data_IF_347024255907
#
_entry.id   IF_347024255907
#
_cell.length_a   1.000
_cell.length_b   1.000
_cell.length_c   1.000
_cell.angle_alpha   90.00
_cell.angle_beta   90.00
_cell.angle_gamma   90.00
#
_symmetry.space_group_name_H-M   'P 1'
#
loop_
_entity.id
_entity.type
_entity.pdbx_description
1 polymer ?
#
# COMPACT_ATOMS: atom_id res chain seq x y z
N UNK A 1 2.59 50.01 -45.66
CA UNK A 1 0.93 49.38 -45.10
C UNK A 1 1.49 49.17 -43.53
N UNK A 2 1.23 49.97 -42.84
CA UNK A 2 1.36 50.26 -41.45
C UNK A 2 0.26 49.95 -40.18
N UNK A 3 0.06 48.79 -39.88
CA UNK A 3 0.11 48.44 -38.63
C UNK A 3 -1.36 48.60 -37.71
N UNK A 4 -2.04 47.39 -37.51
CA UNK A 4 -3.03 47.24 -37.15
C UNK A 4 -3.05 47.02 -35.20
N UNK A 5 -2.33 48.01 -34.64
CA UNK A 5 -2.26 48.10 -33.19
C UNK A 5 -2.41 49.52 -32.42
N UNK A 6 -4.02 49.71 -33.09
CA UNK A 6 -5.09 50.71 -32.65
C UNK A 6 -6.45 49.94 -32.29
N UNK A 7 -7.04 49.35 -32.38
CA UNK A 7 -8.18 49.24 -31.38
C UNK A 7 -8.06 48.28 -29.96
N UNK A 8 -7.98 48.35 -28.98
CA UNK A 8 -8.23 48.11 -27.88
C UNK A 8 -7.96 48.58 -26.32
N UNK A 9 -8.21 49.79 -26.79
CA UNK A 9 -7.97 50.13 -25.59
C UNK A 9 -9.31 51.19 -25.01
N UNK A 10 -10.35 50.57 -24.90
CA UNK A 10 -11.38 51.65 -23.78
C UNK A 10 -12.50 50.38 -23.05
N UNK A 11 -12.05 49.95 -22.32
CA UNK A 11 -13.00 48.55 -21.69
C UNK A 11 -12.23 49.04 -20.26
N UNK A 12 -12.92 49.22 -19.21
CA UNK A 12 -12.03 48.50 -17.80
C UNK A 12 -11.18 50.22 -17.34
N UNK A 13 -12.12 51.31 -17.36
CA UNK A 13 -11.66 52.07 -15.81
C UNK A 13 -12.39 51.65 -15.05
N UNK A 14 -12.46 50.48 -14.12
CA UNK A 14 -13.12 50.58 -12.92
C UNK A 14 -11.74 50.37 -12.10
N UNK A 15 -11.63 50.67 -11.06
CA UNK A 15 -11.12 50.36 -9.78
C UNK A 15 -9.76 49.65 -9.34
N UNK A 16 -8.73 50.27 -9.71
CA UNK A 16 -7.36 50.43 -8.69
C UNK A 16 -7.34 50.26 -7.51
N UNK A 17 -8.38 49.03 -7.14
CA UNK A 17 -7.85 48.96 -5.50
C UNK A 17 -6.82 48.57 -5.35
N UNK A 18 -6.08 48.75 -4.77
CA UNK A 18 -4.45 48.12 -4.11
C UNK A 18 -5.00 46.92 -3.98
N UNK A 19 -4.62 46.18 -5.28
CA UNK A 19 -3.80 44.62 -5.02
C UNK A 19 -3.03 44.47 -4.52
N UNK A 20 -2.37 44.41 -2.99
CA UNK A 20 -1.44 43.94 -2.51
C UNK A 20 -0.75 42.85 -3.07
N UNK A 21 0.70 43.28 -3.78
CA UNK A 21 0.95 42.01 -4.49
C UNK A 21 0.83 40.85 -3.23
N UNK A 22 0.19 39.59 -3.72
CA UNK A 22 -0.19 38.74 -3.18
C UNK A 22 1.49 37.80 -3.56
N UNK A 23 2.35 38.39 -2.16
CA UNK A 23 3.12 37.32 -2.00
C UNK A 23 3.10 35.80 -1.88
N UNK A 24 3.29 35.03 -3.17
CA UNK A 24 3.21 33.35 -2.79
C UNK A 24 3.11 33.43 -1.38
N UNK A 25 2.12 32.92 -0.93
CA UNK A 25 2.26 32.58 0.26
C UNK A 25 2.97 30.82 0.47
N UNK A 26 4.23 31.20 1.49
CA UNK A 26 4.65 29.90 1.80
C UNK A 26 4.17 28.56 2.47
N UNK A 27 3.01 29.18 2.28
CA UNK A 27 2.01 28.13 3.44
C UNK A 27 1.96 26.76 1.89
N UNK A 28 2.51 25.93 2.24
CA UNK A 28 2.03 24.90 1.94
C UNK A 28 0.68 24.46 2.44
N UNK A 29 0.01 24.00 1.46
CA UNK A 29 -1.13 23.00 2.33
C UNK A 29 -0.73 21.51 2.74
N UNK A 30 -1.68 21.28 3.83
CA UNK A 30 -1.14 20.52 4.61
C UNK A 30 -2.34 19.64 4.75
N UNK A 31 -2.46 18.48 4.50
CA UNK A 31 -3.75 17.71 5.51
C UNK A 31 -4.42 17.58 6.53
N UNK A 32 -5.30 17.61 6.65
CA UNK A 32 -5.62 16.82 8.37
C UNK A 32 -5.58 15.33 8.71
N UNK A 33 -5.38 15.20 9.86
CA UNK A 33 -4.94 13.64 10.12
C UNK A 33 -6.05 13.35 10.53
N UNK A 34 -6.49 12.14 10.60
CA UNK A 34 -7.88 11.24 10.72
C UNK A 34 -8.20 11.69 12.04
N UNK A 35 -7.97 12.00 13.02
CA UNK A 35 -8.56 12.34 14.46
C UNK A 35 -8.19 13.75 14.57
N UNK A 36 -8.31 14.55 13.57
CA UNK A 36 -8.75 15.63 13.31
C UNK A 36 -9.78 16.25 12.69
N UNK A 37 -10.59 15.22 11.90
CA UNK A 37 -12.10 14.94 11.58
C UNK A 37 -13.11 14.39 12.21
N UNK A 38 -13.95 14.43 13.00
CA UNK A 38 -14.82 14.18 12.84
C UNK A 38 -16.30 14.17 11.80
N UNK A 39 -16.90 12.73 11.86
CA UNK A 39 -18.24 12.47 10.81
C UNK A 39 -18.98 13.13 12.07
N UNK A 40 -19.85 13.75 11.91
CA UNK A 40 -21.10 13.60 12.59
C UNK A 40 -22.40 12.96 12.10
N UNK A 41 -23.11 13.22 12.39
CA UNK A 41 -24.85 12.56 12.34
C UNK A 41 -25.52 14.27 11.78
N UNK A 42 -25.88 13.47 10.46
CA UNK A 42 -26.88 14.78 9.69
C UNK A 42 -27.81 13.64 9.03
N UNK A 43 -28.92 14.37 8.50
CA UNK A 43 -29.85 13.95 7.45
C UNK A 43 -29.14 13.36 6.04
N UNK A 44 -28.89 12.20 5.47
CA UNK A 44 -27.96 12.33 4.69
C UNK A 44 -26.61 12.25 4.61
N UNK A 45 -25.95 11.61 5.67
CA UNK A 45 -24.50 11.53 5.76
C UNK A 45 -23.29 10.55 5.04
N UNK A 46 -23.60 10.57 3.75
CA UNK A 46 -22.61 9.43 3.27
C UNK A 46 -21.27 9.29 3.54
N UNK A 47 -20.91 9.64 4.14
CA UNK A 47 -19.26 9.72 4.84
C UNK A 47 -19.47 9.09 6.15
N UNK A 48 -20.64 9.52 6.74
CA UNK A 48 -20.63 8.68 8.25
C UNK A 48 -21.43 7.16 7.61
N UNK A 49 -22.40 6.86 6.74
CA UNK A 49 -23.11 5.77 6.32
C UNK A 49 -22.27 4.98 5.55
N UNK A 50 -21.02 5.15 5.22
CA UNK A 50 -19.83 4.98 4.31
C UNK A 50 -18.80 3.73 5.90
N UNK A 51 -18.30 4.84 5.97
CA UNK A 51 -17.88 4.32 7.85
C UNK A 51 -18.23 3.38 8.43
N UNK A 52 -20.06 3.30 8.51
CA UNK A 52 -20.50 2.13 9.13
C UNK A 52 -20.37 1.31 8.54
N UNK A 53 -20.54 1.01 7.18
CA UNK A 53 -20.82 0.10 6.41
C UNK A 53 -19.50 -0.55 6.48
N UNK A 54 -18.43 0.55 6.09
CA UNK A 54 -16.88 -0.43 6.43
C UNK A 54 -16.13 -1.17 7.80
N UNK A 55 -17.29 -0.40 8.67
CA UNK A 55 -17.02 -1.31 10.29
C UNK A 55 -17.58 -2.58 10.09
N UNK A 56 -18.91 -2.49 10.00
CA UNK A 56 -19.80 -4.04 9.78
C UNK A 56 -18.89 -4.62 8.82
N UNK A 57 -18.09 -4.01 7.76
CA UNK A 57 -17.81 -5.32 7.01
C UNK A 57 -16.26 -6.39 7.23
N UNK A 58 -15.80 -5.21 7.90
CA UNK A 58 -14.63 -5.48 8.47
C UNK A 58 -14.49 -6.75 9.80
N UNK A 59 -15.75 -6.40 10.41
CA UNK A 59 -16.03 -6.82 11.82
C UNK A 59 -16.92 -8.59 11.14
N UNK A 60 -17.33 -8.39 9.93
CA UNK A 60 -17.67 -10.05 9.66
C UNK A 60 -16.59 -10.63 9.02
N UNK A 61 -15.10 -10.49 8.55
CA UNK A 61 -14.31 -10.78 8.30
C UNK A 61 -13.24 -12.26 9.09
N UNK A 62 -13.55 -13.26 9.46
CA UNK A 62 -13.00 -14.44 9.87
C UNK A 62 -11.36 -13.87 9.64
N UNK A 63 -10.83 -13.33 10.59
CA UNK A 63 -9.33 -12.97 10.41
C UNK A 63 -8.06 -14.30 9.98
N UNK A 64 -8.37 -15.24 10.25
CA UNK A 64 -7.86 -16.75 10.51
C UNK A 64 -8.06 -17.29 8.70
N UNK A 65 -8.94 -17.05 7.97
CA UNK A 65 -9.11 -16.85 6.42
C UNK A 65 -7.90 -16.12 5.63
N UNK A 66 -7.43 -15.71 6.04
CA UNK A 66 -6.39 -14.23 5.79
C UNK A 66 -5.67 -14.91 5.22
N UNK A 67 -4.97 -15.98 6.68
CA UNK A 67 -3.98 -16.00 7.04
C UNK A 67 -3.31 -17.51 6.20
N UNK A 68 -4.51 -18.46 5.62
CA UNK A 68 -4.64 -19.19 4.85
C UNK A 68 -3.55 -19.68 4.47
N UNK A 69 -3.68 -19.42 3.18
CA UNK A 69 -2.45 -19.27 2.60
C UNK A 69 -0.90 -19.08 2.76
N UNK A 70 -0.77 -18.11 3.82
CA UNK A 70 0.43 -18.13 4.63
C UNK A 70 0.78 -19.18 5.71
N UNK A 71 -0.08 -19.69 6.28
CA UNK A 71 -0.17 -21.00 6.94
C UNK A 71 0.36 -22.28 6.25
N UNK A 72 -0.38 -22.14 5.36
CA UNK A 72 -0.06 -23.67 3.53
C UNK A 72 1.41 -23.54 3.34
N UNK A 73 1.91 -22.47 3.44
CA UNK A 73 3.27 -21.73 2.62
C UNK A 73 3.88 -22.32 3.47
N UNK A 74 4.13 -22.48 5.01
CA UNK A 74 4.94 -22.04 6.36
C UNK A 74 4.50 -24.12 6.81
N UNK A 75 3.82 -24.80 6.31
CA UNK A 75 3.45 -25.92 6.47
C UNK A 75 2.71 -25.39 7.76
N UNK A 76 2.14 -24.93 8.21
CA UNK A 76 1.12 -24.70 9.51
C UNK A 76 -0.25 -25.31 9.14
N UNK A 77 -1.15 -26.40 10.33
CA UNK A 77 -2.10 -26.66 9.91
C UNK A 77 -2.93 -26.08 9.74
N UNK A 78 -3.94 -25.72 8.79
CA UNK A 78 -5.38 -24.95 8.36
C UNK A 78 -6.13 -25.72 8.77
N UNK A 79 -6.40 -26.89 9.27
CA UNK A 79 -7.37 -27.85 10.01
C UNK A 79 -8.70 -26.65 10.47
N UNK A 80 -9.86 -27.05 10.16
CA UNK A 80 -10.89 -26.09 10.49
C UNK A 80 -10.72 -24.58 9.45
N UNK A 81 -10.12 -24.20 9.28
CA UNK A 81 -9.85 -22.79 8.43
C UNK A 81 -10.05 -23.28 7.22
N UNK A 82 -11.43 -22.75 6.56
CA UNK A 82 -11.89 -22.50 5.06
C UNK A 82 -11.17 -21.45 4.16
N UNK A 83 -10.38 -21.69 2.82
CA UNK A 83 -9.84 -20.61 2.47
C UNK A 83 -10.68 -19.71 1.86
N UNK A 84 -10.40 -18.78 1.66
CA UNK A 84 -11.15 -17.59 0.85
C UNK A 84 -11.43 -18.04 -0.69
N UNK A 85 -12.33 -17.22 -1.43
CA UNK A 85 -12.40 -17.56 -2.96
C UNK A 85 -11.93 -16.41 -3.62
N UNK A 86 -12.67 -16.08 -5.06
CA UNK A 86 -11.99 -15.33 -6.22
C UNK A 86 -10.51 -15.06 -5.99
N UNK A 87 -10.08 -14.11 -5.86
CA UNK A 87 -8.61 -13.43 -6.23
C UNK A 87 -7.72 -13.97 -4.48
N UNK A 88 -8.21 -14.17 -4.09
CA UNK A 88 -7.53 -14.47 -2.32
C UNK A 88 -7.74 -16.34 -2.67
N UNK A 89 -8.56 -17.17 -3.36
CA UNK A 89 -8.49 -18.56 -3.76
C UNK A 89 -6.35 -18.86 -3.37
N UNK A 90 -6.45 -20.32 -2.78
CA UNK A 90 -5.22 -20.85 -2.80
C UNK A 90 -4.89 -20.90 -4.28
N UNK A 91 -5.25 -20.96 -5.26
CA UNK A 91 -4.76 -20.58 -6.60
C UNK A 91 -4.49 -19.91 -7.20
N UNK A 92 -4.86 -18.51 -6.72
CA UNK A 92 -4.73 -17.09 -7.37
C UNK A 92 -3.30 -16.97 -7.19
N UNK A 93 -2.75 -16.37 -8.09
CA UNK A 93 -1.40 -15.49 -8.20
C UNK A 93 -1.01 -13.98 -7.58
N UNK A 94 -2.52 -13.92 -7.59
CA UNK A 94 -2.74 -12.12 -6.99
C UNK A 94 -3.40 -12.41 -5.39
N UNK A 95 -3.39 -13.50 -4.58
CA UNK A 95 -3.63 -14.06 -3.19
C UNK A 95 -2.75 -13.45 -2.14
N UNK A 96 -3.33 -12.94 -0.90
CA UNK A 96 -2.74 -12.29 0.11
C UNK A 96 -2.74 -10.83 0.06
N UNK A 97 -3.29 -10.22 -1.08
CA UNK A 97 -3.70 -8.62 -0.98
C UNK A 97 -4.35 -8.17 -0.50
N UNK A 98 -5.64 -8.76 -0.62
CA UNK A 98 -6.77 -8.16 0.37
C UNK A 98 -6.69 -8.21 2.46
N UNK A 99 -5.09 -9.23 2.20
CA UNK A 99 -4.88 -8.92 4.11
C UNK A 99 -4.35 -7.60 4.32
N UNK A 100 -3.18 -7.44 3.31
CA UNK A 100 -2.78 -5.58 3.09
C UNK A 100 -3.65 -4.57 2.86
N UNK A 101 -5.01 -4.81 2.49
CA UNK A 101 -6.06 -3.68 2.60
C UNK A 101 -6.83 -3.62 4.09
N UNK A 102 -6.96 -4.76 4.49
CA UNK A 102 -7.31 -4.69 6.05
C UNK A 102 -6.60 -4.86 7.63
N UNK A 103 -5.43 -4.21 6.88
CA UNK A 103 -4.53 -4.06 7.94
C UNK A 103 -4.27 -2.09 7.72
N UNK A 104 -4.57 -1.89 6.30
CA UNK A 104 -4.55 -0.29 6.38
C UNK A 104 -5.94 -0.13 7.14
N UNK A 105 -6.74 -0.45 6.35
CA UNK A 105 -8.29 -0.37 6.74
C UNK A 105 -8.68 0.18 8.58
N UNK A 106 -7.66 -1.32 9.39
CA UNK A 106 -8.04 -1.48 10.39
C UNK A 106 -6.88 -0.40 11.07
N UNK A 107 -5.82 0.06 10.83
CA UNK A 107 -5.22 1.21 11.03
C UNK A 107 -6.05 2.27 11.09
N UNK A 108 -6.84 2.76 10.13
CA UNK A 108 -7.58 4.36 9.99
C UNK A 108 -8.76 3.89 10.47
N UNK A 109 -9.20 2.67 10.70
CA UNK A 109 -10.01 2.67 11.61
C UNK A 109 -9.98 3.41 13.26
N UNK A 110 -9.00 2.40 13.65
CA UNK A 110 -8.38 3.22 15.03
C UNK A 110 -8.24 4.78 15.03
N UNK A 111 -7.58 4.89 13.96
CA UNK A 111 -7.32 6.62 14.06
C UNK A 111 -8.73 7.60 13.54
N UNK A 112 -9.37 7.16 13.04
CA UNK A 112 -10.88 7.88 12.70
C UNK A 112 -11.66 7.92 13.62
N UNK A 113 -12.10 6.56 14.11
CA UNK A 113 -13.21 6.45 15.57
C UNK A 113 -12.79 5.34 16.48
N UNK A 114 -11.80 5.41 16.99
CA UNK A 114 -10.88 4.53 17.99
C UNK A 114 -11.41 3.17 18.22
N UNK A 115 -11.54 3.06 17.27
CA UNK A 115 -11.93 1.05 16.99
C UNK A 115 -10.88 -0.22 17.33
N UNK A 116 -10.74 -0.46 18.54
CA UNK A 116 -9.61 -0.83 19.46
C UNK A 116 -9.92 -1.90 19.34
N UNK A 117 -11.49 -2.78 18.70
CA UNK A 117 -11.51 -4.09 18.66
C UNK A 117 -10.97 -4.74 17.13
N UNK A 118 -11.12 -4.06 16.21
CA UNK A 118 -10.59 -3.78 14.90
C UNK A 118 -9.17 -3.96 14.90
N UNK A 119 -8.39 -2.92 15.62
CA UNK A 119 -7.14 -2.77 16.02
C UNK A 119 -6.46 -4.27 16.08
N UNK A 120 -7.20 -4.69 17.28
CA UNK A 120 -6.21 -5.90 18.02
C UNK A 120 -6.84 -7.39 17.15
N UNK A 121 -7.52 -6.93 15.90
CA UNK A 121 -7.47 -7.95 15.00
C UNK A 121 -6.64 -7.93 14.27
N UNK A 122 -6.02 -7.22 13.38
CA UNK A 122 -5.18 -6.68 12.78
C UNK A 122 -3.62 -7.05 13.19
N UNK A 123 -3.73 -6.62 14.72
CA UNK A 123 -2.16 -6.71 16.05
C UNK A 123 -2.14 -8.74 15.47
N UNK A 124 -3.21 -9.48 15.98
CA UNK A 124 -3.04 -10.53 15.40
C UNK A 124 -2.50 -11.09 14.59
N UNK A 125 -3.03 -10.33 13.57
CA UNK A 125 -2.87 -10.90 11.60
C UNK A 125 -0.97 -11.09 11.57
N UNK A 126 -0.55 -9.45 12.29
CA UNK A 126 0.60 -9.33 11.93
C UNK A 126 1.75 -10.10 13.04
N UNK A 127 1.35 -10.57 14.43
CA UNK A 127 1.96 -11.67 15.20
C UNK A 127 1.92 -13.13 14.54
N UNK A 128 0.63 -13.57 13.55
CA UNK A 128 0.85 -14.50 13.13
C UNK A 128 2.00 -14.52 11.94
N UNK A 129 2.03 -13.70 10.96
CA UNK A 129 2.57 -13.31 10.29
C UNK A 129 3.91 -13.07 10.10
N UNK A 130 4.63 -12.49 11.23
CA UNK A 130 5.54 -12.44 11.63
C UNK A 130 6.04 -14.32 12.59
N UNK A 131 5.22 -14.92 12.67
CA UNK A 131 5.52 -16.28 13.13
C UNK A 131 5.56 -17.54 11.78
N UNK A 132 4.69 -16.51 10.43
CA UNK A 132 4.50 -17.79 9.32
C UNK A 132 6.48 -17.26 9.29
N UNK A 133 6.55 -15.78 8.35
CA UNK A 133 7.92 -15.18 8.31
C UNK A 133 9.09 -16.04 9.29
N UNK A 134 9.05 -16.12 10.39
CA UNK A 134 10.26 -16.91 11.13
C UNK A 134 10.05 -18.25 10.76
N UNK A 135 9.11 -19.08 10.09
CA UNK A 135 9.15 -20.15 9.83
C UNK A 135 9.43 -20.82 8.63
N UNK A 136 9.52 -19.57 7.77
CA UNK A 136 9.77 -19.79 6.16
C UNK A 136 11.49 -20.02 6.49
N UNK A 137 12.21 -18.55 7.30
CA UNK A 137 13.41 -18.59 7.31
C UNK A 137 14.42 -17.60 6.19
N UNK A 138 13.26 -17.31 5.23
CA UNK A 138 13.67 -17.29 3.80
C UNK A 138 14.37 -15.76 3.45
N UNK A 139 15.33 -15.55 4.87
CA UNK A 139 16.01 -13.86 4.74
C UNK A 139 14.87 -12.90 4.39
N UNK A 140 14.11 -12.77 5.07
CA UNK A 140 13.00 -11.81 5.38
C UNK A 140 11.59 -11.73 4.33
N UNK A 141 11.75 -12.89 3.58
CA UNK A 141 10.90 -12.80 2.61
C UNK A 141 9.58 -13.49 3.06
N UNK A 142 8.34 -12.57 2.81
CA UNK A 142 7.14 -13.08 3.33
C UNK A 142 6.23 -13.09 2.36
N UNK A 143 4.91 -13.64 1.70
CA UNK A 143 4.06 -13.68 0.91
C UNK A 143 2.93 -14.72 1.25
N UNK A 144 1.57 -14.69 0.71
CA UNK A 144 0.64 -15.39 0.53
C UNK A 144 1.17 -16.28 -0.40
N UNK A 145 2.35 -16.19 -1.36
CA UNK A 145 2.48 -17.01 -2.39
C UNK A 145 4.44 -17.42 -2.30
N UNK A 146 4.72 -18.59 -2.77
CA UNK A 146 6.01 -18.90 -2.13
C UNK A 146 7.37 -18.31 -3.24
N UNK A 147 8.24 -17.89 -2.74
CA UNK A 147 9.06 -17.48 -3.51
C UNK A 147 9.32 -17.46 -5.01
N UNK A 148 9.13 -18.91 -5.13
CA UNK A 148 9.58 -18.78 -6.57
C UNK A 148 8.96 -18.17 -7.29
N UNK A 149 7.68 -17.54 -7.21
CA UNK A 149 6.93 -16.54 -8.16
C UNK A 149 7.93 -15.87 -8.59
N UNK A 150 8.77 -15.39 -7.60
CA UNK A 150 9.95 -14.23 -8.27
C UNK A 150 10.94 -14.56 -9.13
N UNK A 151 11.25 -15.84 -8.96
CA UNK A 151 11.98 -16.72 -9.63
C UNK A 151 11.36 -16.70 -11.14
N UNK A 152 10.24 -17.46 -11.01
CA UNK A 152 9.36 -16.76 -12.39
C UNK A 152 9.30 -16.13 -13.03
N UNK A 153 9.19 -14.99 -12.64
CA UNK A 153 9.21 -13.27 -13.26
C UNK A 153 10.82 -13.21 -13.17
N UNK A 154 11.61 -13.77 -13.09
CA UNK A 154 13.19 -13.52 -13.02
C UNK A 154 13.59 -14.23 -14.54
N UNK A 155 12.48 -15.19 -14.85
CA UNK A 155 13.30 -16.18 -16.09
C UNK A 155 12.11 -15.72 -17.10
N UNK A 156 11.22 -14.54 -17.22
CA UNK A 156 9.99 -14.16 -17.65
C UNK A 156 8.81 -15.71 -18.28
N UNK A 157 8.81 -16.00 -17.29
CA UNK A 157 7.77 -17.41 -17.01
C UNK A 157 6.62 -16.76 -16.55
N UNK A 158 5.29 -17.51 -16.72
CA UNK A 158 4.04 -17.00 -16.64
C UNK A 158 3.67 -17.11 -15.31
N UNK A 159 3.77 -15.56 -14.23
CA UNK A 159 2.96 -15.57 -13.22
C UNK A 159 2.54 -14.04 -13.31
N UNK A 160 1.37 -14.40 -12.32
CA UNK A 160 0.67 -12.83 -12.49
C UNK A 160 1.11 -11.76 -11.18
N UNK A 161 1.37 -10.46 -11.48
CA UNK A 161 1.42 -9.70 -10.69
C UNK A 161 2.61 -9.69 -9.18
N UNK A 162 3.52 -10.45 -9.00
CA UNK A 162 4.19 -10.62 -7.45
C UNK A 162 4.73 -9.37 -6.83
N UNK A 163 5.56 -8.61 -8.12
CA UNK A 163 5.89 -7.49 -7.16
C UNK A 163 4.61 -6.37 -6.76
N UNK A 164 3.49 -6.38 -7.45
CA UNK A 164 2.35 -5.44 -7.06
C UNK A 164 1.43 -6.32 -5.82
N UNK A 165 1.82 -7.79 -5.70
CA UNK A 165 1.42 -8.35 -4.42
C UNK A 165 2.56 -7.95 -3.31
N UNK A 166 3.48 -7.99 -3.60
CA UNK A 166 4.48 -8.08 -2.22
C UNK A 166 4.62 -6.41 -2.09
N UNK A 167 4.34 -5.38 -2.84
CA UNK A 167 4.51 -4.53 -2.44
C UNK A 167 2.64 -3.95 -1.81
N UNK A 168 2.13 -4.45 -2.06
CA UNK A 168 0.44 -4.42 -0.80
C UNK A 168 0.72 -4.49 0.54
N UNK A 169 1.74 -6.13 0.73
CA UNK A 169 1.44 -6.41 2.15
C UNK A 169 2.68 -5.40 2.49
N UNK A 170 3.99 -4.82 2.08
CA UNK A 170 4.70 -4.13 2.51
C UNK A 170 4.12 -2.57 3.03
N UNK A 171 3.25 -2.06 2.12
CA UNK A 171 2.46 -0.80 2.23
C UNK A 171 1.53 -1.22 3.73
N UNK A 172 0.80 -2.90 3.60
CA UNK A 172 -0.13 -2.47 5.18
C UNK A 172 0.57 -2.87 6.11
N UNK A 173 2.03 -2.95 6.15
CA UNK A 173 2.74 -3.28 7.24
C UNK A 173 3.35 -1.56 7.68
N UNK A 174 3.76 -1.01 6.81
CA UNK A 174 4.13 0.04 6.99
C UNK A 174 3.22 0.94 7.52
N UNK A 175 1.82 0.90 7.19
CA UNK A 175 0.79 2.10 7.36
C UNK A 175 0.18 1.65 8.93
N UNK A 176 0.24 0.02 9.24
CA UNK A 176 -0.06 -0.50 10.43
C UNK A 176 1.04 0.48 11.12
N UNK A 177 2.11 0.37 11.01
CA UNK A 177 3.26 0.74 11.71
C UNK A 177 3.60 1.90 12.29
N UNK A 178 3.20 2.48 11.40
CA UNK A 178 3.44 4.16 11.39
C UNK A 178 1.99 5.20 11.52
N UNK A 179 1.15 3.99 11.21
CA UNK A 179 -0.37 4.85 12.58
C UNK A 179 -0.64 4.68 13.91
N UNK A 180 -0.14 3.21 13.88
CA UNK A 180 -0.40 2.81 15.82
C UNK A 180 0.73 2.40 16.06
N UNK A 181 1.94 2.52 15.86
CA UNK A 181 3.25 2.57 16.60
C UNK A 181 3.46 1.15 16.71
N UNK A 182 2.73 -0.44 15.89
CA UNK A 182 3.40 -1.41 16.09
C UNK A 182 4.35 -1.51 15.30
N UNK A 183 5.78 -1.96 16.76
CA UNK A 183 6.51 -1.88 15.77
C UNK A 183 7.29 -2.84 15.56
N UNK A 184 6.60 -4.21 15.41
CA UNK A 184 6.70 -5.73 14.91
C UNK A 184 6.36 -5.53 13.28
N UNK A 185 5.15 -4.47 12.92
CA UNK A 185 5.11 -4.83 11.76
C UNK A 185 6.35 -3.51 11.05
N UNK A 186 6.60 -3.14 11.55
CA UNK A 186 8.15 -1.80 10.76
C UNK A 186 9.10 -3.03 10.68
N UNK A 187 9.23 -3.63 11.61
CA UNK A 187 10.35 -4.90 11.55
C UNK A 187 10.35 -5.38 10.49
N UNK A 188 9.32 -6.40 10.15
CA UNK A 188 9.14 -7.29 9.36
C UNK A 188 8.73 -6.16 7.53
N UNK A 189 8.42 -5.48 7.79
CA UNK A 189 8.43 -4.57 6.40
C UNK A 189 9.67 -4.12 5.97
N UNK A 190 10.70 -3.55 7.17
CA UNK A 190 12.00 -3.64 6.52
C UNK A 190 12.77 -4.91 6.48
N UNK A 191 12.26 -6.09 6.68
CA UNK A 191 12.90 -7.40 6.47
C UNK A 191 12.81 -8.11 5.26
N UNK A 192 11.60 -7.81 5.14
CA UNK A 192 10.61 -8.07 3.58
C UNK A 192 11.33 -7.05 2.10
N UNK A 193 11.92 -6.01 2.74
CA UNK A 193 12.65 -4.79 1.89
C UNK A 193 13.32 -4.93 1.51
N UNK A 194 14.29 -5.35 2.66
CA UNK A 194 16.04 -5.79 2.11
C UNK A 194 15.53 -6.94 1.72
N UNK A 195 15.00 -7.60 1.84
CA UNK A 195 15.04 -9.19 0.67
C UNK A 195 14.56 -8.38 -0.76
N UNK A 196 13.16 -7.90 -0.75
CA UNK A 196 13.31 -7.16 -2.44
C UNK A 196 14.14 -6.50 -2.48
N UNK A 197 14.73 -5.66 -1.65
CA UNK A 197 16.21 -5.09 -2.51
C UNK A 197 17.21 -5.67 -3.10
N UNK A 198 17.41 -6.37 -2.25
CA UNK A 198 18.94 -7.48 -2.62
C UNK A 198 18.64 -8.69 -4.08
N UNK A 199 17.21 -8.83 -3.81
CA UNK A 199 16.36 -9.62 -5.32
C UNK A 199 16.51 -8.59 -6.41
N UNK A 200 16.03 -7.09 -6.57
CA UNK A 200 16.47 -6.36 -7.57
C UNK A 200 17.91 -6.15 -7.72
N UNK A 201 18.67 -5.62 -6.78
CA UNK A 201 20.06 -5.56 -7.06
C UNK A 201 20.62 -6.44 -7.86
N UNK A 202 20.71 -7.77 -7.68
CA UNK A 202 20.60 -9.02 -8.44
C UNK A 202 20.37 -9.19 -9.72
N UNK A 203 18.95 -8.61 -10.12
CA UNK A 203 18.55 -8.82 -11.49
C UNK A 203 19.19 -7.74 -12.17
N UNK A 204 19.56 -6.36 -12.09
CA UNK A 204 20.09 -5.18 -12.49
C UNK A 204 21.06 -5.89 -13.13
N UNK A 205 22.26 -6.14 -11.94
CA UNK A 205 23.67 -6.72 -12.31
C UNK A 205 23.93 -7.96 -12.99
N UNK A 206 22.44 -8.81 -13.10
CA UNK A 206 22.74 -9.88 -14.33
C UNK A 206 22.48 -10.44 -15.57
N UNK A 207 21.03 -9.13 -15.87
CA UNK A 207 20.38 -9.16 -16.64
C UNK A 207 20.55 -7.59 -17.54
N UNK A 208 20.34 -7.21 -18.92
CA UNK A 208 20.29 -6.00 -19.49
C UNK A 208 19.25 -5.64 -19.51
N UNK A 209 19.39 -3.92 -19.35
CA UNK A 209 17.79 -3.42 -19.08
C UNK A 209 16.82 -3.50 -19.78
N UNK A 210 16.68 -4.24 -21.09
CA UNK A 210 15.73 -4.87 -21.99
C UNK A 210 14.93 -6.16 -21.18
N UNK A 211 15.69 -6.88 -20.53
CA UNK A 211 15.07 -7.86 -19.43
C UNK A 211 14.38 -7.36 -18.40
N UNK A 212 14.93 -6.08 -17.77
CA UNK A 212 14.00 -5.56 -16.51
C UNK A 212 12.87 -4.57 -17.18
N UNK A 213 12.96 -3.91 -18.31
CA UNK A 213 12.12 -3.54 -18.90
C UNK A 213 10.88 -4.73 -19.39
N UNK A 214 11.21 -5.73 -20.06
CA UNK A 214 10.25 -6.79 -19.87
C UNK A 214 9.50 -7.51 -18.73
N UNK A 215 10.44 -7.80 -17.49
CA UNK A 215 9.85 -7.89 -16.41
C UNK A 215 8.86 -6.51 -15.70
N UNK A 216 8.78 -5.57 -16.38
CA UNK A 216 8.19 -4.64 -15.42
C UNK A 216 7.35 -3.79 -16.19
N UNK A 217 7.30 -4.61 -17.46
CA UNK A 217 6.43 -3.54 -19.06
C UNK A 217 5.67 -4.37 -19.73
N UNK A 218 6.10 -5.55 -20.03
CA UNK A 218 6.01 -6.43 -21.42
C UNK A 218 4.62 -7.22 -21.26
N UNK A 219 4.11 -7.30 -20.20
CA UNK A 219 2.74 -7.79 -20.38
C UNK A 219 1.85 -7.26 -19.61
N UNK A 220 0.68 -7.34 -20.10
CA UNK A 220 -0.53 -6.66 -19.07
C UNK A 220 -0.96 -7.60 -17.73
N UNK A 221 -0.03 -8.30 -17.71
CA UNK A 221 -0.10 -9.60 -16.39
C UNK A 221 1.26 -9.41 -15.25
N UNK A 222 2.25 -8.33 -16.17
CA UNK A 222 3.09 -7.74 -14.75
C UNK A 222 2.74 -6.38 -14.60
N UNK A 223 2.11 -6.33 -13.25
CA UNK A 223 1.22 -5.03 -12.50
C UNK A 223 2.66 -4.44 -11.37
N UNK A 224 3.33 -4.02 -11.35
CA UNK A 224 4.33 -3.32 -10.26
C UNK A 224 3.92 -2.86 -8.97
N UNK A 225 2.20 -2.75 -9.30
CA UNK A 225 1.98 -1.78 -8.05
C UNK A 225 2.23 0.17 -7.77
N UNK A 226 2.77 0.12 -6.91
CA UNK A 226 2.79 1.42 -6.33
C UNK A 226 4.14 1.57 -6.11
N UNK A 227 5.03 0.61 -6.31
CA UNK A 227 6.49 -0.05 -5.68
C UNK A 227 7.08 1.38 -5.65
N UNK A 228 7.09 1.68 -6.83
CA UNK A 228 8.07 3.58 -7.00
C UNK A 228 7.69 4.29 -5.89
N UNK A 229 6.42 4.43 -5.52
CA UNK A 229 5.67 5.31 -4.97
C UNK A 229 5.90 4.97 -3.19
N UNK A 230 5.90 3.74 -3.22
CA UNK A 230 6.25 3.18 -1.93
C UNK A 230 7.89 3.38 -0.95
N UNK A 231 8.80 3.20 -2.79
CA UNK A 231 10.32 2.99 -2.08
C UNK A 231 10.38 4.73 -1.95
N UNK A 232 9.73 5.83 -2.48
CA UNK A 232 10.20 7.56 -1.86
C UNK A 232 9.28 7.72 -1.01
N UNK A 233 8.45 6.80 -0.35
CA UNK A 233 7.67 7.46 1.11
C UNK A 233 8.61 6.76 2.05
N UNK A 234 9.21 6.13 1.72
CA UNK A 234 10.43 5.05 2.55
C UNK A 234 11.72 5.82 2.48
N UNK A 235 11.74 6.38 1.76
CA UNK A 235 13.43 7.19 1.87
C UNK A 235 12.80 8.77 2.22
N UNK A 236 11.33 9.29 2.90
CA UNK A 236 10.91 10.40 3.10
C UNK A 236 10.60 9.79 4.74
N UNK A 237 10.66 8.70 4.84
CA UNK A 237 10.67 8.14 6.59
C UNK A 237 11.62 7.68 6.94
N UNK A 238 12.99 7.06 6.47
CA UNK A 238 14.12 6.53 6.79
C UNK A 238 15.20 7.74 6.99
N UNK A 239 14.88 8.37 5.37
CA UNK A 239 16.30 9.04 5.04
C UNK A 239 16.96 8.20 4.09
N UNK A 240 16.65 6.79 3.68
CA UNK A 240 17.88 5.74 3.20
C UNK A 240 17.47 5.68 1.80
N UNK A 241 18.98 6.46 1.41
CA UNK A 241 19.23 6.89 -0.24
C UNK A 241 19.13 6.04 -1.37
N UNK A 242 19.21 4.52 -0.81
CA UNK A 242 18.73 3.15 -1.64
C UNK A 242 17.43 3.74 -2.35
N UNK A 243 16.57 4.20 -1.68
CA UNK A 243 15.11 4.08 -2.21
C UNK A 243 14.39 5.50 -3.22
N UNK A 244 15.59 6.32 -3.07
CA UNK A 244 15.60 7.33 -4.06
C UNK A 244 15.74 7.19 -5.42
#
# INVERSE_FOLDING_TARGET
MCDIKKVFLLILSVSLANALPISPSNNKLTPFFLQQVNLIESPHSPSLDGQLLNQAYLDLLPVDRLLYTYYQNANISVEGIEPLGGWESPYSDIRGVFLAFYLQASAKAYLAYNDTHQLAKAYYLVEQLYRVQQILNESGFLAAWPSEHLRKLERLEKVWAPIYCYEKLLRGLSDISTLTGLTLAGTMMHEMLEYLYTWVDHCIKTYPISHWQTMIFSTTDYEYGGISDFLYEQYGLTGDRRFF
#
